data_IF_687670137031
#
_entry.id   IF_687670137031
#
_cell.length_a   1.000
_cell.length_b   1.000
_cell.length_c   1.000
_cell.angle_alpha   90.00
_cell.angle_beta   90.00
_cell.angle_gamma   90.00
#
_symmetry.space_group_name_H-M   'P 1'
#
loop_
_entity.id
_entity.type
_entity.pdbx_description
1 polymer ?
#
# COMPACT_ATOMS: atom_id res chain seq x y z
N UNK A 1 47.19 -12.65 -9.03
CA UNK A 1 46.42 -13.22 -9.97
C UNK A 1 45.59 -14.25 -9.39
N UNK A 2 44.23 -13.44 -9.33
CA UNK A 2 42.99 -14.25 -8.78
C UNK A 2 42.40 -15.06 -9.74
N UNK A 3 42.67 -16.23 -8.58
CA UNK A 3 41.93 -17.95 -8.87
C UNK A 3 40.38 -17.93 -9.70
N UNK A 4 40.31 -17.67 -11.16
CA UNK A 4 38.83 -17.89 -11.38
C UNK A 4 38.34 -19.36 -11.28
N UNK A 5 36.98 -19.61 -10.28
CA UNK A 5 36.17 -20.41 -10.30
C UNK A 5 36.55 -21.78 -11.39
N UNK A 6 36.35 -23.04 -11.39
CA UNK A 6 35.91 -23.63 -12.06
C UNK A 6 34.90 -24.03 -13.03
N UNK A 7 34.02 -23.38 -11.91
CA UNK A 7 32.04 -23.31 -12.94
C UNK A 7 32.25 -22.52 -13.80
N UNK A 8 33.12 -21.07 -13.52
CA UNK A 8 32.77 -20.41 -15.22
C UNK A 8 32.79 -20.99 -16.12
N UNK A 9 34.32 -21.55 -16.14
CA UNK A 9 34.97 -22.39 -17.49
C UNK A 9 33.67 -23.43 -17.99
N UNK A 10 32.83 -23.75 -17.13
CA UNK A 10 32.42 -25.15 -17.58
C UNK A 10 30.92 -24.37 -18.53
N UNK A 11 30.20 -22.72 -18.01
CA UNK A 11 29.31 -22.57 -18.77
C UNK A 11 29.59 -21.99 -20.05
N UNK A 12 31.40 -21.46 -20.28
CA UNK A 12 31.55 -20.58 -21.31
C UNK A 12 31.51 -21.80 -22.52
N UNK A 13 31.92 -23.04 -22.58
CA UNK A 13 31.92 -24.64 -23.36
C UNK A 13 30.34 -24.64 -23.49
N UNK A 14 29.75 -24.47 -22.68
CA UNK A 14 27.98 -25.26 -23.29
C UNK A 14 27.05 -24.49 -24.35
N UNK A 15 27.66 -22.73 -24.20
CA UNK A 15 27.05 -21.76 -24.98
C UNK A 15 27.82 -22.16 -26.55
N UNK A 16 29.29 -22.25 -26.47
CA UNK A 16 29.81 -22.41 -27.88
C UNK A 16 29.30 -23.75 -29.10
N UNK A 17 28.45 -24.66 -28.33
CA UNK A 17 27.91 -26.05 -29.13
C UNK A 17 26.54 -25.99 -29.75
N UNK A 18 26.11 -24.70 -30.21
CA UNK A 18 24.81 -24.86 -30.73
C UNK A 18 24.64 -24.01 -31.97
N UNK A 19 25.74 -23.71 -32.06
CA UNK A 19 25.48 -23.06 -33.51
C UNK A 19 26.16 -23.86 -34.94
N UNK A 20 26.25 -25.40 -34.96
CA UNK A 20 26.35 -26.11 -36.25
C UNK A 20 26.00 -27.25 -36.18
N UNK A 21 24.01 -27.12 -37.01
CA UNK A 21 23.94 -27.86 -37.81
C UNK A 21 22.40 -27.52 -38.17
N UNK A 22 21.98 -27.09 -39.33
CA UNK A 22 21.79 -27.95 -40.47
C UNK A 22 21.61 -26.76 -41.70
N UNK A 23 22.42 -27.40 -42.72
CA UNK A 23 22.36 -26.97 -44.21
C UNK A 23 22.39 -28.44 -44.83
N UNK A 24 21.95 -28.79 -45.42
CA UNK A 24 21.73 -30.37 -45.89
C UNK A 24 21.67 -29.82 -47.85
N UNK A 25 22.61 -30.33 -48.25
CA UNK A 25 22.88 -29.94 -49.70
C UNK A 25 22.62 -31.45 -50.06
N UNK A 26 22.86 -31.77 -51.61
CA UNK A 26 23.20 -32.76 -52.48
C UNK A 26 21.83 -33.09 -53.32
N UNK A 27 21.61 -33.04 -54.71
CA UNK A 27 22.67 -33.16 -55.87
C UNK A 27 21.87 -33.46 -57.64
N UNK A 28 22.12 -32.94 -58.60
CA UNK A 28 21.46 -33.49 -59.54
C UNK A 28 21.92 -34.75 -60.12
N UNK A 29 21.36 -34.84 -61.52
CA UNK A 29 21.26 -34.53 -62.75
C UNK A 29 20.72 -35.11 -63.58
N UNK A 30 20.17 -34.23 -64.46
CA UNK A 30 20.36 -34.53 -66.11
C UNK A 30 18.98 -34.25 -67.09
N UNK A 31 20.04 -33.11 -67.87
CA UNK A 31 18.80 -32.64 -69.04
C UNK A 31 18.57 -33.44 -70.33
N UNK A 32 17.18 -32.89 -71.01
CA UNK A 32 16.75 -33.24 -71.82
C UNK A 32 15.79 -32.47 -72.96
N UNK A 33 16.02 -31.80 -74.10
CA UNK A 33 15.33 -30.78 -74.34
C UNK A 33 13.69 -30.59 -74.86
N UNK A 34 13.63 -29.24 -74.93
CA UNK A 34 12.52 -29.21 -75.67
C UNK A 34 11.16 -29.49 -75.70
N UNK A 35 9.86 -28.13 -75.41
CA UNK A 35 8.39 -28.43 -76.14
C UNK A 35 8.35 -26.79 -75.46
N UNK A 36 8.25 -25.71 -76.56
CA UNK A 36 7.88 -24.37 -76.42
C UNK A 36 6.43 -24.35 -76.10
N UNK A 37 5.70 -23.75 -75.45
CA UNK A 37 4.27 -23.41 -75.10
C UNK A 37 4.39 -21.96 -74.28
N UNK A 38 4.00 -21.22 -75.45
CA UNK A 38 3.52 -19.70 -74.62
C UNK A 38 2.56 -19.92 -73.73
N UNK A 39 3.28 -19.33 -72.47
CA UNK A 39 2.27 -19.09 -71.08
C UNK A 39 1.92 -17.82 -71.11
N UNK A 40 0.89 -17.23 -71.04
CA UNK A 40 0.46 -16.02 -70.96
C UNK A 40 1.04 -15.33 -69.89
N UNK A 41 0.72 -14.01 -69.76
CA UNK A 41 1.24 -13.18 -69.10
C UNK A 41 0.78 -13.43 -67.54
N UNK A 42 1.45 -13.11 -66.42
CA UNK A 42 1.07 -12.92 -64.57
C UNK A 42 0.24 -11.96 -64.89
N UNK A 43 -1.28 -11.69 -64.58
CA UNK A 43 -1.71 -10.67 -64.33
C UNK A 43 -0.91 -9.86 -62.85
N UNK A 44 -1.57 -8.87 -63.01
CA UNK A 44 -0.52 -7.80 -61.89
C UNK A 44 -1.43 -8.17 -60.26
N UNK A 45 -0.67 -8.79 -59.23
CA UNK A 45 -1.16 -8.86 -57.85
C UNK A 45 -1.71 -8.12 -57.41
N UNK A 46 -3.04 -7.74 -57.15
CA UNK A 46 -3.80 -6.91 -56.70
C UNK A 46 -2.69 -6.90 -55.12
N UNK A 47 -2.10 -5.52 -54.80
CA UNK A 47 -1.64 -5.10 -52.84
C UNK A 47 -2.71 -5.18 -52.46
N UNK A 48 -2.82 -5.91 -51.28
CA UNK A 48 -3.70 -5.91 -50.21
C UNK A 48 -4.33 -4.40 -49.98
N UNK A 49 -5.32 -3.71 -50.29
CA UNK A 49 -6.00 -2.71 -49.96
C UNK A 49 -5.62 -2.56 -48.42
N UNK A 50 -4.36 -1.70 -47.69
CA UNK A 50 -4.51 -1.76 -46.19
C UNK A 50 -6.14 -0.73 -46.02
N UNK A 51 -6.82 -1.96 -44.80
CA UNK A 51 -7.97 -1.56 -44.22
C UNK A 51 -7.60 -0.80 -43.55
N UNK A 52 -7.18 0.86 -43.38
CA UNK A 52 -6.92 1.79 -42.40
C UNK A 52 -8.40 1.42 -41.45
N UNK A 53 -7.82 1.09 -40.40
CA UNK A 53 -8.41 1.29 -38.94
C UNK A 53 -9.14 2.48 -38.83
N UNK A 54 -10.33 2.84 -38.00
CA UNK A 54 -11.09 4.09 -38.13
C UNK A 54 -9.97 4.62 -36.77
N UNK A 55 -9.37 5.81 -36.97
CA UNK A 55 -8.88 5.66 -35.78
C UNK A 55 -9.98 6.92 -34.64
N UNK A 56 -10.25 6.10 -33.69
CA UNK A 56 -11.27 6.96 -32.90
C UNK A 56 -10.75 8.04 -32.17
N UNK A 57 -11.79 8.96 -32.32
CA UNK A 57 -11.65 10.37 -31.64
C UNK A 57 -11.45 10.47 -30.32
N UNK A 58 -10.31 10.57 -29.64
CA UNK A 58 -9.89 10.63 -27.89
C UNK A 58 -10.94 11.62 -27.75
N UNK A 59 -11.85 11.68 -26.35
CA UNK A 59 -12.90 12.47 -26.11
C UNK A 59 -12.82 12.39 -24.50
N UNK A 60 -13.78 13.48 -23.65
CA UNK A 60 -13.10 13.23 -22.44
C UNK A 60 -14.20 13.01 -21.58
N UNK A 61 -15.46 11.76 -22.22
CA UNK A 61 -16.40 11.29 -21.85
C UNK A 61 -15.90 10.68 -20.60
N UNK A 62 -15.02 9.74 -20.73
CA UNK A 62 -14.52 8.68 -19.37
C UNK A 62 -13.95 9.46 -18.28
N UNK A 63 -13.20 10.66 -18.76
CA UNK A 63 -12.90 11.71 -17.54
C UNK A 63 -14.05 12.46 -16.77
N UNK A 64 -14.93 12.47 -17.32
CA UNK A 64 -15.98 13.12 -17.05
C UNK A 64 -16.98 12.27 -16.15
N UNK A 65 -16.70 10.98 -16.47
CA UNK A 65 -17.62 9.56 -15.82
C UNK A 65 -16.95 9.39 -14.06
N UNK A 66 -15.54 9.62 -14.44
CA UNK A 66 -14.47 9.93 -13.09
C UNK A 66 -15.16 11.32 -12.12
N UNK A 67 -15.08 12.19 -12.93
CA UNK A 67 -15.17 13.80 -12.36
C UNK A 67 -16.89 13.60 -11.51
N UNK A 68 -17.51 13.19 -12.30
CA UNK A 68 -18.92 13.15 -11.95
C UNK A 68 -19.44 12.01 -10.69
N UNK A 69 -18.39 10.42 -10.40
CA UNK A 69 -18.53 9.47 -9.57
C UNK A 69 -17.93 9.76 -8.36
N UNK A 70 -17.02 11.07 -8.45
CA UNK A 70 -16.36 11.31 -6.97
C UNK A 70 -16.59 12.39 -6.03
N UNK A 71 -16.89 12.74 -4.82
CA UNK A 71 -17.18 13.55 -3.92
C UNK A 71 -15.96 13.99 -2.57
N UNK A 72 -15.52 15.21 -2.93
CA UNK A 72 -14.50 15.85 -2.17
C UNK A 72 -15.19 16.72 -0.93
N UNK A 73 -15.08 16.48 0.08
CA UNK A 73 -15.39 17.45 1.07
C UNK A 73 -14.61 18.34 0.72
N UNK A 74 -15.13 19.68 1.25
CA UNK A 74 -15.01 21.39 0.79
C UNK A 74 -15.12 21.25 -0.50
N UNK A 75 -15.11 20.52 -1.27
CA UNK A 75 -15.03 20.68 -3.03
C UNK A 75 -15.96 21.56 -3.65
N UNK A 76 -16.23 22.26 -4.70
CA UNK A 76 -16.99 23.12 -5.47
C UNK A 76 -16.62 22.55 -7.13
N UNK A 77 -18.24 22.41 -7.55
CA UNK A 77 -17.81 21.87 -8.66
C UNK A 77 -17.48 23.04 -9.55
N UNK A 78 -16.35 23.03 -10.57
CA UNK A 78 -16.05 24.59 -11.47
C UNK A 78 -16.33 24.12 -12.74
N UNK A 79 -16.97 24.53 -13.95
CA UNK A 79 -16.85 24.34 -15.39
C UNK A 79 -15.44 24.90 -15.93
N UNK A 80 -14.32 24.10 -17.03
CA UNK A 80 -13.69 24.54 -17.88
C UNK A 80 -12.28 24.27 -16.70
N UNK A 81 -11.07 24.65 -17.30
CA UNK A 81 -9.80 24.04 -16.92
C UNK A 81 -9.87 24.58 -15.64
N UNK A 82 -8.54 24.34 -15.18
CA UNK A 82 -8.18 24.80 -13.79
C UNK A 82 -7.57 26.39 -14.54
N UNK A 83 -7.37 27.07 -13.20
CA UNK A 83 -6.94 28.70 -13.59
C UNK A 83 -5.13 28.35 -13.68
N UNK A 84 -4.96 29.45 -14.27
CA UNK A 84 -3.40 29.00 -14.82
C UNK A 84 -2.03 29.48 -13.84
N UNK A 85 -1.57 28.79 -13.72
CA UNK A 85 -0.54 28.47 -12.46
C UNK A 85 0.07 30.55 -13.52
N UNK A 86 0.91 31.09 -11.65
CA UNK A 86 1.60 31.64 -11.92
C UNK A 86 3.04 31.03 -10.99
N UNK A 87 3.31 30.12 -11.12
CA UNK A 87 4.32 29.08 -10.57
C UNK A 87 5.23 29.62 -9.05
N UNK A 88 4.21 30.17 -8.57
CA UNK A 88 4.79 31.36 -7.34
C UNK A 88 5.07 29.80 -6.12
N UNK A 89 4.24 29.04 -5.78
CA UNK A 89 3.83 28.00 -5.26
C UNK A 89 4.12 26.60 -5.67
N UNK A 90 5.76 26.38 -4.46
CA UNK A 90 5.82 24.44 -5.01
C UNK A 90 5.45 23.85 -4.07
N UNK A 91 4.83 22.45 -4.42
CA UNK A 91 4.66 21.01 -3.22
C UNK A 91 4.85 20.17 -3.82
N UNK A 92 4.71 19.20 -2.92
CA UNK A 92 4.78 18.19 -3.18
C UNK A 92 3.91 16.81 -3.18
N UNK A 93 3.73 15.71 -3.55
CA UNK A 93 2.76 15.31 -3.68
C UNK A 93 2.87 13.45 -3.06
N UNK A 94 2.26 13.02 -2.32
CA UNK A 94 2.72 11.70 -1.78
C UNK A 94 0.99 11.00 -1.90
N UNK A 95 0.63 9.95 -2.62
CA UNK A 95 -0.48 9.47 -2.47
C UNK A 95 -0.35 7.79 -1.39
N UNK A 96 -1.21 8.10 -0.14
CA UNK A 96 -1.11 7.31 0.77
C UNK A 96 -1.04 5.43 0.14
N UNK A 97 0.00 4.77 0.11
CA UNK A 97 -0.57 3.35 0.02
C UNK A 97 0.10 3.16 -2.27
N UNK A 98 -0.36 4.77 -2.45
CA UNK A 98 -0.33 4.45 -4.16
C UNK A 98 -1.36 3.56 -4.97
N UNK A 99 -2.30 3.22 -4.00
CA UNK A 99 -3.76 3.12 -4.68
C UNK A 99 -5.42 3.38 -4.28
N UNK A 100 -5.74 3.38 -5.34
CA UNK A 100 -7.61 4.29 -4.71
C UNK A 100 -8.24 2.40 -4.55
N UNK A 101 -9.11 2.85 -4.39
CA UNK A 101 -10.11 1.57 -3.68
C UNK A 101 -11.43 2.02 -4.04
N UNK A 102 -12.32 0.76 -4.83
CA UNK A 102 -13.73 1.36 -4.76
C UNK A 102 -14.62 1.55 -3.76
N UNK A 103 -15.58 2.29 -4.01
CA UNK A 103 -16.20 3.04 -2.49
C UNK A 103 -15.37 4.00 -1.58
N UNK A 104 -14.55 3.76 -1.74
CA UNK A 104 -13.25 4.31 -0.78
C UNK A 104 -12.85 5.44 -1.33
N UNK A 105 -11.90 5.46 -2.41
CA UNK A 105 -11.65 6.49 -3.04
C UNK A 105 -9.94 6.46 -2.47
N UNK A 106 -9.28 7.38 -2.36
CA UNK A 106 -7.70 7.65 -2.24
C UNK A 106 -7.18 9.30 -1.04
N UNK A 107 -6.53 8.73 -0.54
CA UNK A 107 -5.69 10.65 0.18
C UNK A 107 -4.88 10.30 -0.23
N UNK A 108 -4.18 11.98 -0.42
CA UNK A 108 -2.96 12.50 -1.00
C UNK A 108 -3.17 13.43 0.11
N UNK A 109 -1.02 13.16 0.95
CA UNK A 109 -0.24 14.20 1.24
C UNK A 109 -0.08 15.37 0.41
N UNK A 110 0.04 16.46 1.00
CA UNK A 110 0.14 17.71 0.01
C UNK A 110 1.77 18.69 1.06
N UNK A 111 2.49 18.89 0.59
CA UNK A 111 3.10 19.33 1.34
C UNK A 111 3.91 20.38 0.87
N UNK A 112 4.04 21.93 1.38
CA UNK A 112 4.77 22.75 0.95
C UNK A 112 5.67 23.56 1.86
N UNK A 113 6.40 24.65 1.39
CA UNK A 113 7.39 25.38 2.18
C UNK A 113 6.41 26.80 2.21
N UNK A 114 5.55 27.02 1.78
CA UNK A 114 4.71 28.05 1.10
C UNK A 114 3.21 27.86 1.97
N UNK A 115 2.82 28.88 2.57
CA UNK A 115 1.06 28.30 3.07
C UNK A 115 0.15 28.27 1.54
N UNK A 116 -0.58 27.86 1.91
CA UNK A 116 -1.30 27.22 0.71
C UNK A 116 -2.76 26.99 1.94
N UNK A 117 -3.98 26.94 1.31
CA UNK A 117 -5.63 27.08 1.27
C UNK A 117 -6.33 26.19 1.05
N UNK A 118 -5.97 25.76 -0.12
CA UNK A 118 -6.76 25.47 -1.64
C UNK A 118 -6.37 24.70 -2.32
N UNK A 119 -6.81 23.72 -3.31
CA UNK A 119 -6.37 22.91 -4.49
C UNK A 119 -7.40 23.04 -5.19
N UNK A 120 -7.14 22.89 -6.21
CA UNK A 120 -7.86 22.83 -8.17
C UNK A 120 -7.11 20.83 -8.11
N UNK A 121 -8.45 20.10 -8.25
CA UNK A 121 -8.81 18.97 -8.85
C UNK A 121 -9.50 19.09 -10.11
N UNK A 122 -9.01 17.74 -11.55
CA UNK A 122 -9.26 17.89 -12.41
C UNK A 122 -9.05 16.33 -12.74
N UNK A 123 -9.79 15.43 -13.45
CA UNK A 123 -9.68 14.46 -14.04
C UNK A 123 -9.46 13.89 -14.93
N UNK A 124 -8.82 12.39 -15.44
CA UNK A 124 -8.20 12.36 -16.19
C UNK A 124 -8.19 10.65 -16.83
N UNK A 125 -9.14 10.29 -17.61
CA UNK A 125 -9.02 8.91 -17.88
C UNK A 125 -8.27 8.34 -18.83
N UNK A 126 -7.73 6.93 -18.51
CA UNK A 126 -6.59 6.82 -19.87
C UNK A 126 -6.81 6.93 -20.66
N UNK A 127 -5.88 6.94 -21.52
CA UNK A 127 -5.83 7.75 -23.30
C UNK A 127 -7.16 9.03 -23.62
N UNK A 128 -7.79 9.54 -22.23
CA UNK A 128 -8.69 10.38 -22.72
C UNK A 128 -8.04 11.47 -22.73
N UNK A 129 -9.08 12.63 -23.08
CA UNK A 129 -8.98 14.16 -22.55
C UNK A 129 -9.27 14.39 -20.66
N UNK A 130 -8.73 15.02 -20.93
CA UNK A 130 -9.29 15.72 -19.24
C UNK A 130 -10.82 16.35 -19.08
N UNK A 131 -11.03 15.76 -18.07
CA UNK A 131 -12.64 16.33 -17.82
C UNK A 131 -12.73 17.82 -18.18
N UNK A 132 -14.37 18.20 -18.80
CA UNK A 132 -14.56 19.50 -19.03
C UNK A 132 -14.80 20.67 -17.60
N UNK A 133 -15.09 20.03 -16.46
CA UNK A 133 -14.67 20.34 -15.45
C UNK A 133 -13.77 20.06 -14.04
N UNK A 134 -13.56 21.06 -13.28
CA UNK A 134 -12.31 20.40 -11.78
C UNK A 134 -13.40 21.04 -10.46
N UNK A 135 -12.56 20.38 -9.74
CA UNK A 135 -13.24 20.95 -8.08
C UNK A 135 -12.04 21.93 -7.61
N UNK A 136 -12.83 22.89 -6.84
CA UNK A 136 -11.99 23.89 -6.31
C UNK A 136 -12.35 23.42 -4.75
N UNK A 137 -10.70 23.01 -4.43
CA UNK A 137 -11.24 22.40 -2.78
C UNK A 137 -10.57 22.98 -1.46
N UNK A 138 -11.65 23.75 -0.72
CA UNK A 138 -10.86 24.18 0.62
C UNK A 138 -10.80 22.98 1.28
N UNK A 139 -8.97 23.05 1.55
CA UNK A 139 -8.61 22.02 2.52
C UNK A 139 -8.45 22.15 3.41
N UNK A 140 -8.88 23.10 4.39
CA UNK A 140 -9.31 23.17 5.58
C UNK A 140 -10.67 22.37 5.89
N UNK A 141 -11.55 22.24 5.02
CA UNK A 141 -12.59 21.98 5.62
C UNK A 141 -12.38 20.55 4.75
N UNK A 142 -11.16 19.88 4.16
CA UNK A 142 -11.62 18.58 3.47
C UNK A 142 -11.05 17.67 4.17
N UNK A 143 -10.55 17.97 5.64
CA UNK A 143 -9.33 17.12 6.61
C UNK A 143 -10.33 15.99 6.66
N UNK A 144 -10.17 14.69 6.58
CA UNK A 144 -10.81 13.52 7.54
C UNK A 144 -10.85 13.54 8.73
N UNK A 145 -9.80 14.19 9.63
CA UNK A 145 -9.75 14.52 10.81
C UNK A 145 -10.80 15.13 11.14
N UNK A 146 -12.03 14.82 11.50
CA UNK A 146 -13.00 15.55 12.52
C UNK A 146 -12.10 15.59 13.36
N UNK A 147 -12.06 17.04 14.40
CA UNK A 147 -11.47 17.08 15.70
C UNK A 147 -12.01 15.81 16.51
N UNK A 148 -11.81 15.26 16.91
CA UNK A 148 -11.83 14.58 17.96
C UNK A 148 -10.73 14.07 19.26
N UNK A 149 -10.66 15.50 19.65
CA UNK A 149 -10.01 15.69 21.12
C UNK A 149 -10.30 14.54 21.92
N UNK A 150 -9.37 13.52 21.80
CA UNK A 150 -9.03 12.63 22.42
C UNK A 150 -9.00 11.16 21.97
N UNK A 151 -8.07 10.80 21.96
CA UNK A 151 -7.24 9.82 21.35
C UNK A 151 -5.90 9.16 22.58
N UNK A 152 -6.60 9.53 23.62
CA UNK A 152 -5.53 9.22 24.99
C UNK A 152 -5.23 7.82 24.75
N UNK A 153 -3.99 7.70 24.53
CA UNK A 153 -2.80 6.29 24.82
C UNK A 153 -3.15 4.71 24.30
N UNK A 154 -2.27 4.21 23.09
CA UNK A 154 -1.98 3.55 23.49
C UNK A 154 -0.70 3.35 21.91
N UNK A 155 0.07 3.84 22.32
CA UNK A 155 1.98 3.09 21.71
C UNK A 155 1.91 1.92 21.51
N UNK A 156 1.45 1.65 20.07
CA UNK A 156 2.32 0.72 19.25
C UNK A 156 1.79 0.39 17.89
N UNK A 157 1.09 0.67 17.48
CA UNK A 157 0.76 1.19 15.42
C UNK A 157 0.45 2.18 14.82
N UNK A 158 1.38 3.29 15.34
CA UNK A 158 1.34 4.20 14.36
C UNK A 158 3.48 4.23 13.67
N UNK A 159 2.83 3.37 12.61
CA UNK A 159 3.46 3.09 11.88
C UNK A 159 3.70 2.70 10.64
N UNK A 160 2.64 3.38 9.94
CA UNK A 160 3.03 3.48 8.31
C UNK A 160 3.37 4.70 7.57
N UNK A 161 4.95 5.17 7.65
CA UNK A 161 5.01 6.09 6.36
C UNK A 161 5.40 7.57 6.88
N UNK A 162 4.90 7.84 7.89
CA UNK A 162 5.13 9.37 8.44
C UNK A 162 6.29 9.50 9.39
N UNK A 163 7.49 9.44 8.34
CA UNK A 163 8.63 10.13 9.73
C UNK A 163 8.33 11.43 9.74
N UNK A 164 8.25 11.04 11.59
CA UNK A 164 8.21 12.72 12.49
C UNK A 164 9.42 13.16 11.85
N UNK A 165 10.04 13.72 10.75
CA UNK A 165 10.84 15.35 11.24
C UNK A 165 10.43 15.58 11.82
N UNK A 166 10.96 16.65 12.68
CA UNK A 166 10.80 17.67 13.26
C UNK A 166 11.16 19.03 12.74
N UNK A 167 9.97 19.04 12.27
CA UNK A 167 9.61 19.98 11.49
C UNK A 167 10.00 21.57 11.95
N UNK A 168 11.18 21.85 12.14
CA UNK A 168 11.61 23.26 12.87
C UNK A 168 11.44 24.22 11.85
N UNK A 169 10.78 24.22 10.79
CA UNK A 169 10.45 25.18 9.57
C UNK A 169 9.06 25.10 9.11
N UNK A 170 8.21 26.27 8.75
CA UNK A 170 6.54 26.18 8.86
C UNK A 170 6.44 25.66 7.23
N UNK A 171 6.31 24.83 7.59
CA UNK A 171 5.37 23.79 6.18
C UNK A 171 4.22 23.40 6.23
N UNK A 172 3.73 23.66 5.10
CA UNK A 172 2.18 23.71 5.08
C UNK A 172 2.00 22.44 5.13
N UNK A 173 0.69 21.59 5.34
CA UNK A 173 0.68 20.02 5.55
C UNK A 173 -0.94 20.00 5.58
N UNK A 174 -1.54 18.81 4.02
CA UNK A 174 -2.88 18.98 4.31
C UNK A 174 -3.21 17.14 3.80
N UNK A 175 -4.28 16.71 4.27
CA UNK A 175 -4.68 15.62 3.92
C UNK A 175 -5.80 15.98 3.06
N UNK A 176 -5.45 15.20 1.64
CA UNK A 176 -6.69 15.63 0.74
C UNK A 176 -7.19 14.18 0.66
N UNK A 177 -8.30 14.18 1.01
CA UNK A 177 -9.60 12.97 0.71
C UNK A 177 -10.44 12.90 -0.45
N UNK A 178 -10.28 11.92 -1.44
CA UNK A 178 -11.57 12.43 -2.56
C UNK A 178 -11.74 10.82 -2.24
N UNK A 179 -12.73 10.46 -2.42
CA UNK A 179 -13.66 9.48 -1.65
C UNK A 179 -14.63 9.14 -3.32
N UNK A 180 -14.67 7.94 -3.65
CA UNK A 180 -15.79 7.23 -5.03
C UNK A 180 -16.92 7.25 -4.42
N UNK A 181 -17.63 7.01 -5.80
CA UNK A 181 -19.22 6.50 -5.61
C UNK A 181 -18.91 5.20 -5.66
N UNK A 182 -20.28 4.57 -5.69
CA UNK A 182 -20.12 3.09 -6.19
C UNK A 182 -19.99 2.99 -7.41
N UNK A 183 -20.36 3.72 -8.73
CA UNK A 183 -20.06 3.75 -9.53
C UNK A 183 -18.53 3.39 -10.63
N UNK A 184 -17.53 3.94 -9.81
CA UNK A 184 -16.24 3.46 -9.91
C UNK A 184 -16.20 2.43 -10.07
N UNK A 185 -15.44 1.51 -11.12
CA UNK A 185 -15.29 0.58 -11.41
C UNK A 185 -14.08 -0.11 -11.30
N UNK A 186 -13.63 -1.45 -10.28
CA UNK A 186 -12.11 -1.99 -10.36
C UNK A 186 -11.34 -1.95 -11.62
N UNK A 187 -10.30 -2.24 -11.57
CA UNK A 187 -9.21 -2.57 -12.16
C UNK A 187 -8.84 -1.78 -13.54
N UNK A 188 -8.99 -0.34 -13.55
CA UNK A 188 -8.85 0.46 -14.27
C UNK A 188 -7.32 1.96 -13.78
N UNK A 189 -6.97 2.34 -13.96
CA UNK A 189 -5.81 3.39 -14.20
C UNK A 189 -6.63 4.75 -14.58
N UNK A 190 -6.13 5.80 -13.57
CA UNK A 190 -6.34 7.11 -14.20
C UNK A 190 -5.91 8.02 -13.31
N UNK A 191 -6.03 9.33 -13.91
CA UNK A 191 -4.61 10.34 -13.44
C UNK A 191 -5.95 11.45 -12.62
N UNK A 192 -5.23 12.45 -12.05
CA UNK A 192 -6.28 13.80 -11.91
C UNK A 192 -4.78 14.69 -11.74
N UNK A 193 -5.20 15.92 -12.38
CA UNK A 193 -3.87 17.30 -12.46
C UNK A 193 -4.42 18.05 -11.35
N UNK A 194 -3.41 18.18 -10.33
CA UNK A 194 -3.47 18.83 -9.16
C UNK A 194 -2.96 19.66 -8.77
N UNK A 195 -3.42 21.38 -8.79
CA UNK A 195 -2.59 22.69 -8.31
C UNK A 195 -3.14 23.13 -7.15
N UNK A 196 -2.15 23.47 -6.17
CA UNK A 196 -2.27 24.01 -4.80
C UNK A 196 -2.28 25.99 -5.22
N UNK A 197 -3.33 26.52 -4.29
CA UNK A 197 -3.38 27.99 -4.58
C UNK A 197 -3.74 28.66 -3.09
N UNK A 198 -2.96 29.94 -2.75
CA UNK A 198 -2.86 30.26 -1.42
C UNK A 198 -4.05 31.62 -1.41
N UNK A 199 -4.01 32.12 -0.56
CA UNK A 199 -5.35 33.31 -0.19
C UNK A 199 -4.73 34.15 -0.95
N UNK A 200 -3.45 34.83 -1.84
CA UNK A 200 -3.47 35.99 -2.22
C UNK A 200 -3.63 35.76 -3.75
N UNK A 201 -4.25 34.60 -4.27
CA UNK A 201 -4.38 34.03 -5.80
C UNK A 201 -3.15 33.32 -6.39
N UNK A 202 -2.04 33.08 -5.66
CA UNK A 202 -1.16 32.53 -6.38
C UNK A 202 -1.22 31.03 -6.70
N UNK A 203 -0.74 30.15 -7.46
CA UNK A 203 -1.18 29.01 -8.09
C UNK A 203 0.10 28.32 -8.22
N UNK A 204 0.38 27.18 -7.60
CA UNK A 204 1.33 26.09 -8.18
C UNK A 204 1.46 25.83 -10.12
N UNK A 205 2.21 25.29 -10.44
CA UNK A 205 2.14 24.31 -11.44
C UNK A 205 1.29 23.20 -11.38
N UNK A 206 0.29 23.03 -12.25
CA UNK A 206 0.07 21.26 -12.01
C UNK A 206 0.54 20.14 -11.77
N UNK A 207 0.65 19.53 -11.14
CA UNK A 207 1.06 18.04 -11.09
C UNK A 207 -0.06 16.80 -11.53
N UNK A 208 0.38 16.03 -12.79
CA UNK A 208 -0.48 15.04 -13.07
C UNK A 208 0.19 13.33 -12.13
N UNK A 209 -0.79 13.09 -11.13
CA UNK A 209 -0.81 11.75 -10.36
C UNK A 209 -1.85 10.34 -11.01
N UNK A 210 -1.06 9.91 -11.39
CA UNK A 210 -1.51 8.58 -12.07
C UNK A 210 -1.92 7.46 -11.21
N UNK A 211 -3.24 7.10 -10.48
CA UNK A 211 -3.07 5.88 -9.48
C UNK A 211 -4.14 4.88 -10.79
N UNK A 212 -3.96 3.48 -9.66
CA UNK A 212 -4.76 2.66 -10.25
C UNK A 212 -6.05 1.99 -9.00
N UNK A 213 -7.03 1.96 -9.54
CA UNK A 213 -8.66 1.74 -8.59
C UNK A 213 -8.38 0.19 -8.32
N UNK A 214 -8.18 0.07 -7.04
CA UNK A 214 -7.77 -1.44 -7.10
C UNK A 214 -9.33 -1.87 -6.38
N UNK A 215 -10.14 -3.15 -6.43
CA UNK A 215 -10.96 -3.87 -6.35
C UNK A 215 -10.60 -4.57 -4.73
N UNK A 216 -12.06 -4.95 -4.15
CA UNK A 216 -11.63 -5.90 -2.96
C UNK A 216 -11.34 -7.53 -3.80
N UNK A 217 -10.90 -7.69 -2.50
CA UNK A 217 -10.41 -9.57 -2.80
C UNK A 217 -8.82 -8.97 -3.49
N UNK A 218 -9.29 -10.61 -4.52
CA UNK A 218 -8.05 -10.48 -5.74
C UNK A 218 -7.46 -11.48 -5.58
N UNK A 219 -7.44 -12.74 -4.58
CA UNK A 219 -6.39 -13.79 -4.19
C UNK A 219 -7.32 -14.88 -4.17
N UNK A 220 -7.57 -16.00 -4.35
CA UNK A 220 -8.77 -16.72 -4.09
C UNK A 220 -7.91 -17.94 -3.14
N UNK A 221 -6.29 -18.30 -3.25
CA UNK A 221 -5.99 -18.67 -1.96
C UNK A 221 -5.86 -18.31 -0.93
N UNK A 222 -6.07 -16.88 -0.17
CA UNK A 222 -6.38 -15.75 1.22
C UNK A 222 -7.28 -16.47 1.20
N UNK A 223 -8.72 -17.01 0.60
CA UNK A 223 -10.09 -17.06 1.28
C UNK A 223 -10.00 -17.69 2.10
N UNK A 224 -10.71 -17.93 2.92
CA UNK A 224 -10.91 -18.94 3.96
C UNK A 224 -10.49 -17.98 5.56
N UNK A 225 -10.68 -19.25 6.84
CA UNK A 225 -9.94 -18.68 8.36
C UNK A 225 -8.79 -19.14 8.36
N UNK A 226 -7.99 -17.77 9.09
CA UNK A 226 -6.43 -18.25 9.07
C UNK A 226 -6.38 -17.72 10.76
N UNK A 227 -5.65 -18.94 11.18
CA UNK A 227 -5.46 -18.70 12.73
C UNK A 227 -4.03 -18.47 12.79
N UNK A 228 -3.50 -16.88 13.94
CA UNK A 228 -1.84 -17.15 14.20
C UNK A 228 -1.62 -18.81 14.71
N UNK A 229 -0.11 -18.28 14.35
CA UNK A 229 -0.07 -19.61 15.11
C UNK A 229 1.65 -19.70 15.80
N UNK A 230 2.23 -18.02 14.74
CA UNK A 230 3.50 -17.88 16.05
C UNK A 230 4.03 -16.55 15.01
N UNK A 231 5.03 -15.95 15.91
CA UNK A 231 5.64 -14.67 15.33
C UNK A 231 6.88 -15.02 15.85
N UNK A 232 7.60 -14.60 14.53
CA UNK A 232 8.89 -14.76 14.54
C UNK A 232 9.95 -12.98 14.36
N UNK A 233 11.08 -12.70 15.27
CA UNK A 233 11.84 -11.54 15.42
C UNK A 233 13.29 -11.65 14.88
N UNK A 234 13.32 -11.46 13.88
CA UNK A 234 15.06 -11.29 12.92
C UNK A 234 15.85 -10.18 13.48
N UNK A 235 17.23 -10.32 14.26
CA UNK A 235 17.64 -9.74 14.87
C UNK A 235 18.84 -8.85 13.44
N UNK A 236 19.72 -8.52 13.22
CA UNK A 236 20.80 -8.39 12.29
C UNK A 236 22.15 -9.07 13.07
N UNK A 237 22.10 -9.29 14.26
CA UNK A 237 23.34 -10.33 14.66
C UNK A 237 23.06 -11.74 14.06
N UNK A 238 22.07 -12.29 13.16
CA UNK A 238 21.06 -13.06 13.06
C UNK A 238 20.31 -13.76 13.79
N UNK A 239 20.30 -13.92 15.35
CA UNK A 239 19.39 -13.85 16.13
C UNK A 239 18.13 -14.33 15.61
N UNK A 240 17.20 -15.49 15.66
CA UNK A 240 15.59 -15.48 15.98
C UNK A 240 14.92 -15.38 17.68
N UNK A 241 14.54 -14.61 17.29
CA UNK A 241 13.10 -15.32 18.70
C UNK A 241 11.61 -15.46 18.07
N UNK A 242 11.61 -16.65 18.57
CA UNK A 242 10.39 -17.03 18.86
C UNK A 242 8.95 -16.73 19.60
N UNK A 243 7.50 -16.70 19.27
CA UNK A 243 6.68 -16.73 20.56
C UNK A 243 5.63 -16.98 19.90
N UNK A 244 5.09 -18.45 20.03
CA UNK A 244 3.68 -19.52 19.76
C UNK A 244 2.65 -18.39 20.33
N UNK A 245 1.69 -18.69 19.51
CA UNK A 245 0.10 -18.37 20.04
C UNK A 245 -0.13 -19.31 21.63
N UNK A 246 -0.47 -18.52 22.54
CA UNK A 246 -0.80 -19.25 23.74
C UNK A 246 0.41 -19.32 24.88
N UNK A 247 1.81 -18.74 24.12
CA UNK A 247 2.81 -18.42 25.32
C UNK A 247 3.35 -17.38 25.97
N UNK A 248 3.39 -17.06 26.41
CA UNK A 248 3.45 -16.21 27.43
C UNK A 248 5.19 -15.20 27.19
N UNK A 249 5.03 -14.17 27.03
CA UNK A 249 6.11 -13.13 26.89
C UNK A 249 6.54 -12.15 27.91
N UNK A 250 7.38 -12.27 28.39
CA UNK A 250 7.21 -10.89 29.39
C UNK A 250 8.38 -10.40 29.07
N UNK A 251 8.65 -9.02 29.72
CA UNK A 251 9.40 -7.69 29.50
C UNK A 251 9.91 -7.14 30.65
N UNK A 252 11.23 -7.03 31.08
CA UNK A 252 11.66 -6.59 31.82
C UNK A 252 11.81 -4.92 32.03
N UNK A 253 11.25 -4.24 33.00
CA UNK A 253 11.62 -3.21 32.98
C UNK A 253 11.99 -2.72 33.57
N UNK A 254 12.30 -0.94 34.20
CA UNK A 254 12.76 -0.32 35.19
C UNK A 254 11.99 1.15 35.27
N UNK A 255 11.81 1.02 36.84
CA UNK A 255 10.77 2.50 37.31
C UNK A 255 11.56 3.48 37.94
N UNK A 256 11.53 4.68 37.85
CA UNK A 256 12.57 5.69 38.96
C UNK A 256 11.31 6.20 39.47
N UNK A 257 11.74 6.45 40.98
CA UNK A 257 10.32 7.00 42.04
C UNK A 257 11.32 8.47 42.14
N UNK A 258 10.09 9.90 42.78
CA UNK A 258 10.57 10.78 42.61
C UNK A 258 11.94 11.55 43.62
N UNK A 259 11.77 9.97 44.75
CA UNK A 259 12.98 10.09 45.74
C UNK A 259 14.72 9.63 45.21
N UNK A 260 14.37 9.27 43.91
CA UNK A 260 15.72 8.72 43.38
C UNK A 260 16.18 7.51 43.28
N UNK A 261 14.81 6.69 43.85
CA UNK A 261 15.09 5.10 44.77
C UNK A 261 14.16 4.38 43.06
N UNK A 262 15.04 3.38 42.77
CA UNK A 262 14.28 2.57 41.39
C UNK A 262 13.70 0.74 41.98
N UNK A 263 13.08 0.61 40.93
CA UNK A 263 12.82 -1.05 40.83
C UNK A 263 12.63 -1.23 39.68
N UNK A 264 12.66 -2.27 39.66
CA UNK A 264 12.45 -3.13 38.56
C UNK A 264 11.13 -4.35 38.22
N UNK A 265 10.62 -4.04 37.34
CA UNK A 265 9.39 -5.04 37.25
C UNK A 265 8.92 -5.83 35.97
N UNK A 266 8.15 -6.99 35.69
CA UNK A 266 8.12 -7.52 34.68
C UNK A 266 6.40 -6.84 34.24
N UNK A 267 6.19 -6.89 32.72
CA UNK A 267 4.61 -7.05 32.37
C UNK A 267 5.24 -7.91 31.23
N UNK A 268 3.90 -8.90 31.16
CA UNK A 268 3.56 -9.81 30.31
C UNK A 268 2.64 -10.22 29.67
N UNK A 269 3.06 -10.75 28.20
CA UNK A 269 1.47 -10.70 27.94
C UNK A 269 1.48 -12.04 26.75
N UNK A 270 0.30 -12.78 26.66
CA UNK A 270 -0.49 -13.78 25.96
C UNK A 270 -1.01 -13.63 24.94
N UNK A 271 -0.77 -13.88 23.98
CA UNK A 271 -2.02 -14.19 22.35
C UNK A 271 -2.58 -15.27 22.84
N UNK A 272 -3.53 -15.29 22.82
CA UNK A 272 -4.49 -16.91 23.12
C UNK A 272 -4.93 -16.80 21.80
N UNK A 273 -5.04 -15.57 21.18
CA UNK A 273 -6.12 -16.21 19.71
C UNK A 273 -5.72 -14.86 19.05
N UNK A 274 -5.62 -14.87 17.90
CA UNK A 274 -5.43 -13.65 16.35
C UNK A 274 -6.41 -14.79 15.22
N UNK A 275 -7.51 -13.94 14.69
CA UNK A 275 -7.96 -14.88 13.46
C UNK A 275 -8.40 -13.85 12.19
N UNK A 276 -8.26 -14.22 10.83
CA UNK A 276 -8.55 -13.51 9.56
C UNK A 276 -9.37 -14.41 9.69
N UNK A 277 -10.44 -13.85 9.04
CA UNK A 277 -11.55 -14.77 7.96
C UNK A 277 -11.70 -13.65 6.83
N UNK A 278 -10.90 -13.95 5.52
CA UNK A 278 -10.94 -13.58 4.47
C UNK A 278 -12.57 -13.74 3.48
N UNK A 279 -13.32 -13.42 3.16
CA UNK A 279 -14.16 -13.65 1.97
C UNK A 279 -14.22 -13.47 0.67
N UNK A 280 -15.21 -14.16 -0.22
CA UNK A 280 -14.51 -14.41 -1.89
C UNK A 280 -15.29 -12.49 -1.84
N UNK A 281 -16.65 -11.82 -1.60
CA UNK A 281 -16.31 -10.89 -2.02
C UNK A 281 -15.66 -9.33 -1.34
N UNK A 282 -14.75 -10.12 -1.04
CA UNK A 282 -13.40 -8.52 -0.55
C UNK A 282 -13.99 -8.44 0.79
N UNK A 283 -14.47 -9.02 1.61
CA UNK A 283 -14.97 -8.89 3.00
C UNK A 283 -13.77 -9.43 3.79
N UNK A 284 -13.97 -8.98 5.31
CA UNK A 284 -12.81 -9.48 6.14
C UNK A 284 -13.51 -9.12 7.83
N UNK A 285 -12.68 -10.15 8.75
CA UNK A 285 -12.99 -9.88 10.23
C UNK A 285 -11.76 -10.88 10.57
N UNK A 286 -11.22 -9.77 11.51
CA UNK A 286 -9.82 -9.84 12.44
C UNK A 286 -10.23 -9.98 13.80
N UNK A 287 -9.83 -10.88 14.82
CA UNK A 287 -10.67 -11.39 15.96
C UNK A 287 -9.07 -11.15 16.90
N UNK A 288 -9.08 -10.96 17.54
CA UNK A 288 -7.87 -11.43 18.62
C UNK A 288 -8.40 -11.26 20.36
N UNK A 289 -7.43 -11.80 21.17
CA UNK A 289 -7.66 -11.79 22.16
C UNK A 289 -6.46 -12.34 23.11
N UNK A 290 -5.87 -11.38 23.90
CA UNK A 290 -4.59 -11.60 24.70
C UNK A 290 -4.90 -11.36 26.14
N UNK A 291 -4.20 -11.84 27.09
CA UNK A 291 -4.22 -11.72 28.55
C UNK A 291 -2.76 -10.94 28.74
N UNK A 292 -2.63 -9.98 29.73
CA UNK A 292 -1.41 -9.10 29.78
C UNK A 292 -1.37 -8.80 31.42
N UNK A 293 -0.43 -8.85 31.45
CA UNK A 293 0.11 -7.65 33.27
C UNK A 293 0.52 -6.11 32.65
N UNK A 294 -0.14 -5.33 33.29
CA UNK A 294 0.07 -3.96 33.28
C UNK A 294 0.71 -3.67 34.41
N UNK A 295 1.22 -2.21 34.53
CA UNK A 295 2.22 -1.95 35.31
C UNK A 295 0.94 -0.60 35.67
N UNK A 296 0.48 -0.66 36.51
CA UNK A 296 -0.46 0.19 37.23
C UNK A 296 0.58 1.80 38.03
N UNK A 297 1.06 2.57 36.83
CA UNK A 297 1.97 3.41 36.94
C UNK A 297 1.82 4.39 37.90
N UNK A 298 0.32 4.70 38.20
CA UNK A 298 -0.48 6.11 39.65
C UNK A 298 -0.02 5.11 40.66
N UNK A 299 -0.84 3.95 41.30
CA UNK A 299 -0.51 2.98 42.39
C UNK A 299 1.28 2.89 42.79
N UNK A 300 1.67 2.71 41.79
CA UNK A 300 3.33 2.22 41.68
C UNK A 300 4.49 3.76 41.76
N UNK A 301 4.10 4.56 41.84
CA UNK A 301 4.28 5.94 41.77
C UNK A 301 4.37 6.49 43.22
N UNK A 302 2.92 5.75 43.45
CA UNK A 302 2.32 6.70 45.03
C UNK A 302 3.05 5.66 45.89
N UNK A 303 3.57 4.45 45.67
CA UNK A 303 4.05 3.40 46.71
C UNK A 303 5.82 3.29 46.79
N UNK A 304 5.95 3.89 45.19
CA UNK A 304 7.23 3.73 45.30
C UNK A 304 7.36 1.93 45.15
N UNK A 305 6.52 1.27 44.94
CA UNK A 305 6.72 -0.28 44.47
C UNK A 305 6.23 -0.47 43.32
N UNK A 306 6.13 -2.23 42.48
CA UNK A 306 5.48 -2.20 41.15
C UNK A 306 4.37 -3.04 41.77
N UNK A 307 3.46 -2.53 41.40
CA UNK A 307 2.11 -2.72 41.48
C UNK A 307 1.53 -2.99 40.00
N UNK A 308 1.54 -4.33 39.80
CA UNK A 308 0.96 -5.28 38.77
C UNK A 308 -0.55 -5.42 38.43
N UNK A 309 -0.89 -5.34 37.24
CA UNK A 309 -2.73 -5.16 37.33
C UNK A 309 -2.87 -6.49 36.23
N UNK A 310 -3.72 -7.62 36.78
CA UNK A 310 -3.75 -8.44 35.20
C UNK A 310 -5.14 -7.78 34.33
N UNK A 311 -4.62 -7.61 33.33
CA UNK A 311 -5.86 -7.55 32.08
C UNK A 311 -5.96 -8.30 31.06
N UNK A 312 -6.58 -8.17 30.26
CA UNK A 312 -7.27 -8.55 28.95
C UNK A 312 -7.47 -7.67 28.01
N UNK A 313 -7.54 -8.00 26.35
CA UNK A 313 -7.75 -7.16 25.82
C UNK A 313 -8.61 -8.33 24.42
N UNK A 314 -9.51 -7.97 24.37
CA UNK A 314 -10.03 -8.55 22.87
C UNK A 314 -10.66 -7.92 21.66
N UNK A 315 -10.20 -8.14 20.60
CA UNK A 315 -10.83 -6.99 19.62
C UNK A 315 -11.54 -7.58 18.50
N UNK A 316 -12.29 -7.17 18.01
CA UNK A 316 -13.03 -7.33 16.48
C UNK A 316 -12.58 -6.05 15.53
N UNK A 317 -12.33 -6.57 14.67
CA UNK A 317 -12.44 -5.74 13.16
C UNK A 317 -13.13 -6.08 12.01
N UNK A 318 -13.70 -5.59 11.39
CA UNK A 318 -14.30 -6.20 10.01
C UNK A 318 -14.43 -4.78 8.92
N UNK A 319 -14.05 -5.35 7.84
CA UNK A 319 -13.58 -4.06 6.62
C UNK A 319 -13.70 -5.03 5.53
N UNK A 320 -13.28 -4.13 4.55
CA UNK A 320 -12.77 -4.79 3.22
C UNK A 320 -11.46 -5.30 3.39
N UNK A 321 -10.44 -6.36 2.13
CA UNK A 321 -9.27 -5.86 2.32
C UNK A 321 -9.68 -6.06 0.18
N UNK A 322 -7.76 -6.01 -0.06
CA UNK A 322 -7.68 -6.40 -1.46
C UNK A 322 -5.91 -6.79 -1.47
N UNK A 323 -5.29 -7.35 -2.51
CA UNK A 323 -4.20 -8.41 -2.51
C UNK A 323 -3.70 -7.27 -4.08
N UNK A 324 -1.99 -6.96 -3.32
CA UNK A 324 -1.36 -6.52 -5.12
C UNK A 324 -0.85 -7.62 -5.72
N UNK A 325 -0.55 -8.03 -6.35
CA UNK A 325 -0.29 -9.57 -6.80
C UNK A 325 1.37 -8.91 -6.84
N UNK A 326 1.75 -7.99 -7.57
CA UNK A 326 3.02 -7.58 -7.87
C UNK A 326 3.83 -7.48 -6.22
N UNK A 327 3.44 -6.35 -6.10
CA UNK A 327 4.31 -6.38 -4.43
C UNK A 327 3.64 -7.10 -3.22
N UNK A 328 2.93 -8.08 -3.66
CA UNK A 328 2.27 -9.06 -2.24
C UNK A 328 2.00 -8.83 -1.87
N UNK A 329 1.53 -7.38 -1.10
CA UNK A 329 0.25 -6.74 -0.07
C UNK A 329 -0.46 -7.05 0.31
N UNK A 330 -1.05 -7.34 1.46
CA UNK A 330 -2.53 -7.36 1.67
C UNK A 330 -2.72 -5.94 2.19
N UNK A 331 -3.80 -5.02 1.88
CA UNK A 331 -4.47 -3.75 2.18
C UNK A 331 -5.59 -3.96 3.11
N UNK A 332 -6.09 -3.57 3.96
CA UNK A 332 -6.85 -3.75 4.80
C UNK A 332 -7.65 -2.47 4.58
N UNK A 333 -8.82 -2.12 5.24
CA UNK A 333 -9.86 -1.04 5.21
C UNK A 333 -10.49 -1.26 6.32
N UNK A 334 -10.76 -0.79 7.39
CA UNK A 334 -11.32 -0.81 8.69
C UNK A 334 -12.18 -0.25 8.92
N UNK A 335 -13.60 -0.87 8.88
CA UNK A 335 -15.06 0.74 9.27
C UNK A 335 -15.25 0.33 10.42
N UNK A 336 -15.55 -0.99 10.87
CA UNK A 336 -15.60 -1.46 12.51
C UNK A 336 -14.81 -1.59 13.11
N UNK A 337 -14.64 -1.08 14.33
CA UNK A 337 -13.69 -1.66 15.22
C UNK A 337 -14.16 -1.75 16.62
N UNK A 338 -14.49 -2.93 17.31
CA UNK A 338 -15.36 -3.43 18.33
C UNK A 338 -13.70 -3.77 19.40
N UNK A 339 -13.44 -3.00 20.65
CA UNK A 339 -12.42 -3.14 21.70
C UNK A 339 -13.46 -3.71 22.92
N UNK A 340 -12.20 -4.15 23.95
CA UNK A 340 -13.17 -4.68 24.89
C UNK A 340 -12.27 -5.02 25.88
N UNK A 341 -12.09 -4.63 27.23
CA UNK A 341 -11.38 -5.08 28.17
C UNK A 341 -11.83 -4.86 29.80
N UNK A 342 -10.77 -4.49 30.61
CA UNK A 342 -11.21 -4.03 31.56
C UNK A 342 -12.63 -2.93 32.17
N UNK A 343 -12.16 -1.92 31.17
CA UNK A 343 -12.67 -0.76 31.39
C UNK A 343 -14.19 -0.88 30.78
N UNK A 344 -14.30 -1.43 29.75
CA UNK A 344 -15.59 -1.45 28.86
C UNK A 344 -15.13 -2.39 27.76
N UNK A 345 -16.22 -1.86 26.85
CA UNK A 345 -16.20 -1.83 25.26
C UNK A 345 -16.43 -0.07 24.54
N UNK A 346 -15.25 -0.01 23.51
CA UNK A 346 -15.36 0.68 22.96
C UNK A 346 -15.41 0.61 21.68
N UNK A 347 -16.64 1.32 20.74
CA UNK A 347 -16.80 0.97 19.26
C UNK A 347 -16.45 2.21 18.49
N UNK A 348 -15.81 1.82 17.37
CA UNK A 348 -15.63 2.68 16.51
C UNK A 348 -16.14 2.17 15.18
N UNK A 349 -16.82 3.34 14.14
CA UNK A 349 -17.39 3.19 13.09
C UNK A 349 -17.04 4.28 12.07
N UNK A 350 -16.45 3.80 11.10
CA UNK A 350 -15.86 4.84 9.81
C UNK A 350 -17.05 4.37 9.10
N UNK A 351 -17.67 5.74 8.33
CA UNK A 351 -18.15 5.37 7.07
C UNK A 351 -17.63 5.25 6.14
N UNK A 352 -18.24 4.36 4.68
CA UNK A 352 -17.51 4.26 3.60
C UNK A 352 -16.72 5.47 3.36
N UNK A 353 -15.76 5.73 2.30
CA UNK A 353 -14.61 7.02 2.33
C UNK A 353 -14.07 7.19 3.31
N UNK A 354 -13.91 6.94 4.61
CA UNK A 354 -13.01 7.22 5.95
C UNK A 354 -12.79 5.86 6.33
N UNK A 355 -12.51 5.18 5.91
CA UNK A 355 -12.26 3.46 6.17
C UNK A 355 -10.58 3.58 6.41
N UNK A 356 -10.11 3.54 7.86
CA UNK A 356 -8.75 3.17 8.52
C UNK A 356 -7.92 2.60 7.53
N UNK A 357 -7.24 2.59 6.12
CA UNK A 357 -6.22 1.88 5.75
C UNK A 357 -5.02 1.36 6.24
N UNK A 358 -4.86 0.26 6.21
CA UNK A 358 -4.55 -0.40 7.37
C UNK A 358 -3.23 -1.29 5.70
N UNK A 359 -2.17 -1.17 5.47
CA UNK A 359 -1.17 -2.05 4.73
C UNK A 359 -0.72 -3.25 5.76
N UNK A 360 -1.14 -4.44 5.52
CA UNK A 360 -0.45 -5.02 6.57
C UNK A 360 0.40 -6.03 5.98
N UNK A 361 1.73 -5.78 4.26
CA UNK A 361 2.33 -5.50 4.83
C UNK A 361 2.74 -7.30 3.45
N UNK A 362 4.01 -7.30 2.99
CA UNK A 362 4.16 -8.49 1.89
C UNK A 362 3.74 -9.76 2.88
N UNK A 363 3.38 -10.65 1.58
CA UNK A 363 2.51 -11.76 1.98
C UNK A 363 2.77 -13.14 1.00
N UNK A 364 3.84 -14.04 1.99
CA UNK A 364 4.02 -15.55 1.01
C UNK A 364 2.76 -16.44 1.50
N UNK A 365 1.99 -16.29 0.72
CA UNK A 365 0.68 -17.22 0.89
C UNK A 365 0.68 -18.78 0.04
N UNK A 366 0.57 -19.71 1.00
CA UNK A 366 0.41 -20.89 0.07
C UNK A 366 -0.93 -21.87 0.40
N UNK A 367 -1.44 -22.89 0.17
CA UNK A 367 -3.06 -23.03 0.00
C UNK A 367 -3.44 -23.73 1.89
N UNK A 368 -2.11 -23.79 2.68
CA UNK A 368 -2.53 -24.10 4.52
C UNK A 368 -2.03 -23.00 4.82
N UNK A 369 -0.81 -22.26 4.56
CA UNK A 369 -0.53 -21.32 5.59
C UNK A 369 -0.12 -19.91 4.60
N UNK A 370 -0.13 -19.11 5.10
CA UNK A 370 0.38 -17.65 5.19
C UNK A 370 1.30 -16.61 5.89
N UNK A 371 2.32 -15.92 5.39
CA UNK A 371 3.49 -15.50 6.25
C UNK A 371 3.01 -13.87 6.07
N UNK A 372 2.61 -12.84 7.15
CA UNK A 372 2.84 -11.89 6.49
C UNK A 372 4.26 -10.96 7.41
N UNK A 373 4.93 -9.71 6.90
CA UNK A 373 5.76 -8.65 7.38
C UNK A 373 7.39 -9.27 6.72
N UNK A 374 8.32 -8.48 6.79
CA UNK A 374 9.20 -8.43 6.21
C UNK A 374 10.41 -9.33 7.44
N UNK A 375 11.14 -10.53 7.05
CA UNK A 375 11.93 -11.35 7.17
C UNK A 375 13.63 -10.93 6.95
N UNK A 376 14.03 -11.89 6.90
CA UNK A 376 15.50 -12.11 6.69
C UNK A 376 15.94 -11.08 5.72
N UNK A 377 15.26 -10.47 4.51
CA UNK A 377 15.53 -9.45 3.35
C UNK A 377 15.93 -8.77 3.21
N UNK A 378 15.79 -7.97 4.92
CA UNK A 378 15.75 -6.60 5.35
C UNK A 378 17.35 -7.06 6.23
N UNK A 379 17.73 -8.30 6.55
CA UNK A 379 18.46 -7.77 7.70
C UNK A 379 19.81 -7.43 7.48
N UNK A 380 20.61 -6.28 7.91
CA UNK A 380 21.88 -5.67 7.08
C UNK A 380 21.36 -4.86 6.58
N UNK A 381 20.04 -4.19 6.57
CA UNK A 381 20.25 -2.75 6.34
C UNK A 381 19.59 -1.92 7.24
N UNK A 382 19.72 -0.78 7.04
CA UNK A 382 19.57 0.20 7.75
C UNK A 382 17.77 0.99 7.66
N UNK A 383 17.15 0.11 8.32
CA UNK A 383 15.85 0.25 8.14
C UNK A 383 15.35 1.75 8.14
N UNK A 384 15.73 2.25 9.50
CA UNK A 384 15.56 3.59 9.88
C UNK A 384 16.25 4.87 9.53
N UNK A 385 17.07 4.65 8.79
CA UNK A 385 18.15 5.64 8.24
C UNK A 385 18.83 6.42 8.72
N UNK A 386 19.09 6.10 10.38
CA UNK A 386 19.80 6.76 11.03
C UNK A 386 21.66 6.62 11.13
N UNK A 387 21.70 5.59 9.92
CA UNK A 387 23.49 5.28 9.43
C UNK A 387 23.39 4.00 10.09
N UNK A 388 23.10 3.77 10.92
CA UNK A 388 23.56 2.52 11.86
C UNK A 388 22.94 1.26 11.78
N UNK A 389 22.70 -0.21 11.63
CA UNK A 389 22.23 -1.54 11.46
C UNK A 389 22.43 -1.62 13.04
N UNK A 390 20.95 -1.51 13.32
CA UNK A 390 21.02 -1.88 15.18
C UNK A 390 19.61 -2.93 15.19
N UNK A 391 19.19 -3.06 16.73
CA UNK A 391 18.21 -3.72 17.43
C UNK A 391 16.56 -3.06 16.33
N UNK A 392 16.83 -1.78 16.12
CA UNK A 392 15.90 -1.05 15.85
C UNK A 392 15.52 -1.50 14.03
N UNK A 393 16.46 -2.29 13.15
CA UNK A 393 16.53 -3.04 12.45
C UNK A 393 15.94 -4.48 12.25
N UNK A 394 15.21 -4.54 13.35
CA UNK A 394 14.71 -6.19 13.17
C UNK A 394 13.54 -6.49 12.28
N UNK A 395 13.32 -7.44 11.78
CA UNK A 395 12.37 -7.88 11.08
C UNK A 395 11.70 -8.41 11.81
N UNK A 396 10.27 -8.49 11.34
CA UNK A 396 9.21 -9.27 11.88
C UNK A 396 8.13 -10.24 10.78
N UNK A 397 8.29 -11.59 11.09
CA UNK A 397 7.00 -12.59 10.05
C UNK A 397 5.78 -12.41 11.53
N UNK A 398 5.03 -12.68 11.05
CA UNK A 398 3.67 -13.55 11.58
C UNK A 398 2.84 -14.63 10.93
N UNK A 399 2.80 -15.71 11.20
CA UNK A 399 2.65 -17.15 10.42
C UNK A 399 1.49 -17.11 10.74
N UNK A 400 0.24 -17.77 9.87
CA UNK A 400 -1.05 -18.13 10.00
C UNK A 400 -0.92 -19.37 9.62
N UNK A 401 -1.76 -20.48 9.90
CA UNK A 401 -2.51 -21.98 9.18
C UNK A 401 -4.13 -21.80 8.93
N UNK A 402 -4.40 -22.05 8.19
CA UNK A 402 -5.79 -22.38 7.52
C UNK A 402 -6.81 -23.32 8.16
N UNK A 403 -7.93 -23.14 8.48
CA UNK A 403 -8.35 -24.33 9.22
C UNK A 403 -9.54 -24.77 8.35
#
# INVERSE_FOLDING_TARGET
MKNLSKSLLLFVVFILMLVIASCSKDDGPETKQEVVVEQPEPEPEEEPEEVEEPVEEVTAEESNLFFDNVTIKGGTKVEGAIPASTSAISFDIETSGGSAFVDEGFNAILTSSEDFIGAYIQFKANDALVSESYYDVDLASNSPFAKTDKIMGFGHLRNFGAKSRSVSAKYSYYNLNVVFTPDIVAGGEFCYLIAVYDANGNISEPQEVCIEVKGWGGYDDLIGEWHYSKNEVYFPNGDITTQLVGEEGCFMHSFVCEDGNSFDYETCTTKEEEIFDFLADGTYTHTYKSVRTRFDFEASEASCEAVIINDFLNYTITGNWSFDEVKRDIILVEYNQRYEDQEGIDEYINPVGEGDIYPFGPATIHSDNFTVGSGTENLGEDLNADGQVDNNDTGYLSFYVKQ
#
